data_IF_546940977579
#
_entry.id   IF_546940977579
#
_cell.length_a   1.000
_cell.length_b   1.000
_cell.length_c   1.000
_cell.angle_alpha   90.00
_cell.angle_beta   90.00
_cell.angle_gamma   90.00
#
_symmetry.space_group_name_H-M   'P 1'
#
loop_
_entity.id
_entity.type
_entity.pdbx_description
1 polymer ?
#
# COMPACT_ATOMS: atom_id res chain seq x y z
N UNK A 1 11.43 6.97 -30.21
CA UNK A 1 10.90 7.22 -29.28
C UNK A 1 11.26 6.30 -28.28
N UNK A 2 10.77 5.13 -28.38
CA UNK A 2 10.30 4.04 -27.48
C UNK A 2 11.91 3.90 -27.03
N UNK A 3 12.92 3.55 -27.70
CA UNK A 3 14.42 2.94 -27.57
C UNK A 3 15.29 3.97 -27.28
N UNK A 4 15.24 5.56 -27.45
CA UNK A 4 15.61 6.50 -26.42
C UNK A 4 15.57 6.85 -25.49
N UNK A 5 14.22 6.01 -24.46
CA UNK A 5 14.22 5.68 -22.98
C UNK A 5 15.82 5.44 -22.43
N UNK A 6 16.39 4.64 -23.19
CA UNK A 6 18.08 4.08 -23.03
C UNK A 6 18.97 5.43 -22.71
N UNK A 7 18.74 6.26 -23.40
CA UNK A 7 19.43 7.28 -23.41
C UNK A 7 19.54 8.87 -22.78
N UNK A 8 18.26 8.58 -21.97
CA UNK A 8 17.85 9.58 -20.53
C UNK A 8 18.45 8.86 -19.11
N UNK A 9 19.18 10.20 -18.52
CA UNK A 9 19.12 9.76 -17.16
C UNK A 9 18.13 9.59 -16.22
N UNK A 10 17.29 8.56 -15.99
CA UNK A 10 16.50 8.97 -15.35
C UNK A 10 17.06 8.48 -13.30
N UNK A 11 18.17 8.26 -13.13
CA UNK A 11 18.63 8.62 -11.91
C UNK A 11 18.50 9.89 -11.37
N UNK A 12 17.88 9.71 -10.50
CA UNK A 12 17.94 11.26 -9.34
C UNK A 12 19.31 11.84 -9.03
N UNK A 13 19.96 10.39 -8.38
CA UNK A 13 21.05 10.46 -7.68
C UNK A 13 22.23 11.05 -8.46
N UNK A 14 22.19 10.81 -10.02
CA UNK A 14 23.19 10.69 -11.01
C UNK A 14 23.15 11.87 -12.02
N UNK A 15 22.78 13.10 -11.96
CA UNK A 15 22.39 14.04 -12.77
C UNK A 15 23.41 14.88 -13.65
N UNK A 16 24.71 14.13 -12.84
CA UNK A 16 26.00 14.87 -13.11
C UNK A 16 26.93 14.84 -14.17
N UNK A 17 26.42 13.70 -15.08
CA UNK A 17 26.56 13.15 -15.99
C UNK A 17 26.59 14.21 -17.35
N UNK A 18 27.85 14.40 -18.11
CA UNK A 18 28.29 15.00 -19.37
C UNK A 18 27.26 14.71 -20.39
N UNK A 19 26.55 13.98 -20.46
CA UNK A 19 26.27 13.49 -21.21
C UNK A 19 24.95 14.90 -22.30
N UNK A 20 25.13 15.50 -23.25
CA UNK A 20 24.32 16.12 -24.37
C UNK A 20 22.93 16.09 -24.01
N UNK A 21 22.59 14.77 -23.61
CA UNK A 21 20.63 13.90 -23.88
C UNK A 21 20.26 14.53 -22.50
N UNK A 22 21.54 15.19 -20.96
CA UNK A 22 20.58 15.56 -20.02
C UNK A 22 20.26 16.84 -19.88
N UNK A 23 20.30 17.79 -20.70
CA UNK A 23 20.03 19.01 -20.87
C UNK A 23 18.69 18.62 -20.91
N UNK A 24 17.88 18.78 -20.05
CA UNK A 24 16.02 18.29 -20.40
C UNK A 24 15.89 17.53 -19.57
N UNK A 25 16.32 16.18 -19.06
CA UNK A 25 15.65 15.36 -17.93
C UNK A 25 15.24 16.02 -16.61
N UNK A 26 15.77 16.85 -16.17
CA UNK A 26 16.38 17.18 -15.08
C UNK A 26 14.46 17.64 -14.63
N UNK A 27 13.20 18.39 -15.49
CA UNK A 27 12.37 18.35 -15.56
C UNK A 27 11.20 17.09 -15.45
N UNK A 28 11.41 16.15 -15.92
CA UNK A 28 11.17 14.61 -15.77
C UNK A 28 11.32 14.54 -14.21
N UNK A 29 13.18 14.30 -13.88
CA UNK A 29 13.62 14.11 -12.88
C UNK A 29 12.81 14.68 -11.37
N UNK A 30 12.52 16.20 -11.43
CA UNK A 30 12.57 16.91 -10.53
C UNK A 30 10.59 16.51 -10.53
N UNK A 31 9.70 16.15 -11.14
CA UNK A 31 8.57 16.24 -11.22
C UNK A 31 7.70 16.98 -12.00
N UNK A 32 7.70 17.89 -12.34
CA UNK A 32 7.41 19.10 -12.89
C UNK A 32 6.39 18.75 -14.40
N UNK A 33 7.37 17.75 -15.09
CA UNK A 33 6.88 17.20 -16.53
C UNK A 33 6.02 16.02 -16.28
N UNK A 34 6.21 15.44 -14.94
CA UNK A 34 5.49 13.67 -15.01
C UNK A 34 4.06 14.01 -15.17
N UNK A 35 2.84 15.11 -14.89
CA UNK A 35 1.60 14.80 -15.50
C UNK A 35 1.51 15.17 -16.91
N UNK A 36 2.26 16.10 -17.32
CA UNK A 36 2.65 16.07 -19.05
C UNK A 36 2.44 14.85 -20.10
N UNK A 37 3.29 14.14 -18.58
CA UNK A 37 3.51 12.39 -19.71
C UNK A 37 2.56 11.59 -20.43
N UNK A 38 1.94 11.59 -21.64
CA UNK A 38 0.91 10.61 -21.88
C UNK A 38 1.12 9.23 -21.37
N UNK A 39 -0.06 8.65 -20.90
CA UNK A 39 -0.22 6.91 -20.47
C UNK A 39 0.90 6.17 -20.95
N UNK A 40 0.97 6.36 -22.29
CA UNK A 40 1.82 5.62 -22.76
C UNK A 40 3.29 5.13 -22.67
N UNK A 41 4.04 6.59 -22.38
CA UNK A 41 5.76 6.99 -22.08
C UNK A 41 5.72 6.45 -20.95
N UNK A 42 4.80 6.41 -19.51
CA UNK A 42 5.12 6.40 -18.71
C UNK A 42 4.94 4.76 -18.05
N UNK A 43 4.03 4.33 -18.68
CA UNK A 43 3.89 2.67 -18.59
C UNK A 43 4.46 1.83 -19.40
N UNK A 44 4.50 1.90 -20.97
CA UNK A 44 5.56 1.03 -21.86
C UNK A 44 6.53 0.82 -21.01
N UNK A 45 7.61 1.27 -20.97
CA UNK A 45 8.69 1.13 -20.42
C UNK A 45 9.14 0.27 -19.01
N UNK A 46 8.32 0.26 -18.19
CA UNK A 46 7.77 -0.41 -16.60
C UNK A 46 7.06 -1.62 -17.50
N UNK A 47 6.73 -1.99 -18.15
CA UNK A 47 5.91 -2.89 -18.68
C UNK A 47 6.93 -3.90 -19.24
N UNK A 48 7.51 -3.33 -20.15
CA UNK A 48 8.62 -4.02 -21.35
C UNK A 48 9.76 -4.59 -20.34
N UNK A 49 10.07 -3.66 -19.57
CA UNK A 49 11.23 -3.96 -18.07
C UNK A 49 10.74 -5.11 -17.38
N UNK A 50 9.73 -5.07 -16.59
CA UNK A 50 8.87 -5.92 -15.86
C UNK A 50 8.87 -7.39 -16.75
N UNK A 51 8.53 -7.51 -17.88
CA UNK A 51 8.37 -8.69 -18.44
C UNK A 51 9.70 -9.25 -19.04
N UNK A 52 10.87 -8.57 -19.05
CA UNK A 52 11.84 -8.64 -19.83
C UNK A 52 12.70 -9.37 -18.48
N UNK A 53 12.36 -9.07 -17.21
CA UNK A 53 13.46 -9.15 -15.93
C UNK A 53 12.25 -10.42 -15.24
N UNK A 54 10.89 -10.98 -15.74
CA UNK A 54 10.05 -12.16 -15.20
C UNK A 54 10.74 -13.59 -15.42
N UNK A 55 10.35 -14.10 -14.32
CA UNK A 55 11.12 -15.77 -15.06
C UNK A 55 10.30 -16.52 -15.37
N UNK A 56 10.29 -17.38 -16.45
CA UNK A 56 9.38 -17.97 -16.85
C UNK A 56 9.93 -19.10 -16.25
N UNK A 57 8.33 -20.22 -16.34
CA UNK A 57 8.63 -21.64 -16.28
C UNK A 57 8.60 -21.96 -14.83
N UNK A 58 8.19 -21.21 -13.94
CA UNK A 58 8.18 -21.24 -12.10
C UNK A 58 6.38 -20.95 -11.87
N UNK A 59 5.98 -22.27 -11.29
CA UNK A 59 4.59 -21.19 -10.73
C UNK A 59 4.50 -20.12 -9.30
N UNK A 60 6.47 -21.07 -8.37
CA UNK A 60 5.84 -19.85 -7.07
C UNK A 60 7.35 -20.00 -6.77
N UNK A 61 7.89 -18.62 -6.25
CA UNK A 61 9.30 -18.68 -5.65
C UNK A 61 9.72 -19.56 -4.12
N UNK A 62 10.58 -19.12 -3.84
CA UNK A 62 11.17 -19.73 -2.56
C UNK A 62 10.31 -20.55 -1.92
N UNK A 63 9.98 -21.06 -0.66
CA UNK A 63 9.53 -21.44 0.26
C UNK A 63 9.75 -20.46 1.32
N UNK A 64 9.09 -20.05 1.85
CA UNK A 64 9.28 -18.98 3.02
C UNK A 64 8.17 -19.68 4.57
N UNK A 65 8.76 -19.98 5.38
CA UNK A 65 8.07 -20.54 6.49
C UNK A 65 7.24 -19.35 7.89
N UNK A 66 6.20 -19.64 8.19
CA UNK A 66 5.18 -18.71 8.59
C UNK A 66 4.34 -19.08 9.59
N UNK A 67 4.75 -19.07 11.12
CA UNK A 67 3.74 -19.65 12.15
C UNK A 67 3.05 -18.37 12.83
N UNK A 68 1.49 -18.47 12.65
CA UNK A 68 0.56 -17.73 13.38
C UNK A 68 0.25 -18.12 14.91
N UNK A 69 0.12 -19.78 15.24
CA UNK A 69 -0.39 -19.86 16.48
C UNK A 69 0.84 -20.01 17.10
N UNK A 70 1.18 -19.63 18.49
CA UNK A 70 1.43 -19.99 19.80
C UNK A 70 2.04 -21.36 20.12
N UNK A 71 2.68 -21.85 20.34
CA UNK A 71 2.85 -23.32 20.88
C UNK A 71 3.61 -22.68 22.19
N UNK A 72 3.81 -23.34 23.29
CA UNK A 72 4.53 -23.39 24.25
C UNK A 72 4.24 -21.90 25.05
N UNK A 73 3.40 -20.69 25.13
CA UNK A 73 3.49 -19.76 25.65
C UNK A 73 4.14 -18.60 25.10
N UNK A 74 5.11 -19.16 23.98
CA UNK A 74 6.33 -17.61 23.51
C UNK A 74 4.80 -16.82 22.86
N UNK A 75 4.65 -15.86 22.26
CA UNK A 75 4.16 -14.78 21.58
C UNK A 75 4.83 -15.00 20.22
N UNK A 76 4.64 -15.40 19.23
CA UNK A 76 4.46 -15.15 17.64
C UNK A 76 4.70 -13.76 17.58
N UNK A 77 6.07 -13.75 16.75
CA UNK A 77 6.37 -12.37 15.84
C UNK A 77 5.78 -12.05 15.15
N UNK A 78 5.84 -10.74 14.54
CA UNK A 78 4.50 -10.57 13.58
C UNK A 78 5.26 -11.06 12.40
N UNK A 79 3.89 -11.45 11.45
CA UNK A 79 3.69 -12.11 10.00
C UNK A 79 4.90 -11.52 9.16
N UNK A 80 4.79 -10.06 8.77
CA UNK A 80 5.89 -9.27 8.30
C UNK A 80 6.98 -9.55 8.65
N UNK A 81 7.67 -9.28 10.12
CA UNK A 81 8.54 -9.36 10.72
C UNK A 81 9.17 -11.33 9.86
N UNK A 82 8.46 -12.12 10.40
CA UNK A 82 8.44 -13.19 9.64
C UNK A 82 9.24 -13.52 8.50
N UNK A 83 8.59 -12.79 7.10
CA UNK A 83 8.79 -12.84 6.58
C UNK A 83 10.34 -12.25 5.86
N UNK A 84 9.77 -11.17 6.42
CA UNK A 84 10.95 -10.15 5.87
C UNK A 84 12.49 -10.57 6.50
N UNK A 85 12.77 -11.47 7.43
CA UNK A 85 14.33 -11.67 7.52
C UNK A 85 14.55 -13.18 6.93
N UNK A 86 13.20 -13.97 6.44
CA UNK A 86 13.85 -14.85 5.02
C UNK A 86 13.78 -14.13 3.74
N UNK A 87 12.86 -13.55 3.44
CA UNK A 87 12.99 -12.78 1.70
C UNK A 87 14.17 -11.73 1.50
N UNK A 88 14.65 -11.41 2.57
CA UNK A 88 16.25 -10.39 2.74
C UNK A 88 17.35 -11.18 2.36
N UNK A 89 17.49 -12.50 2.59
CA UNK A 89 18.30 -13.12 2.20
C UNK A 89 18.28 -14.37 0.70
N UNK A 90 17.29 -13.92 0.54
CA UNK A 90 17.06 -14.60 -1.15
C UNK A 90 17.86 -13.62 -2.41
N UNK A 91 18.05 -14.27 -3.42
CA UNK A 91 18.49 -13.88 -4.85
C UNK A 91 17.09 -12.99 -5.25
N UNK A 92 17.22 -11.83 -5.80
CA UNK A 92 16.65 -11.29 -6.11
C UNK A 92 15.56 -11.08 -7.31
N UNK A 93 16.42 -12.18 -8.21
CA UNK A 93 16.24 -13.10 -9.80
C UNK A 93 14.96 -13.77 -9.00
N UNK A 94 14.67 -14.71 -8.10
CA UNK A 94 14.05 -15.74 -7.41
C UNK A 94 12.74 -15.08 -7.22
N UNK A 95 12.51 -13.53 -7.15
CA UNK A 95 11.14 -13.38 -6.33
C UNK A 95 10.51 -12.41 -7.76
N UNK A 96 11.17 -12.38 -9.03
CA UNK A 96 10.49 -11.94 -9.81
C UNK A 96 9.60 -12.85 -10.76
N UNK A 97 8.90 -13.15 -10.09
CA UNK A 97 7.60 -14.19 -10.90
C UNK A 97 6.48 -13.37 -11.16
N UNK A 98 5.69 -14.01 -12.16
CA UNK A 98 4.33 -12.80 -12.96
C UNK A 98 3.11 -13.31 -11.44
N UNK A 99 2.68 -14.10 -10.50
CA UNK A 99 2.13 -13.94 -9.52
C UNK A 99 2.58 -15.03 -8.67
N UNK A 100 3.37 -15.33 -7.77
CA UNK A 100 3.54 -15.22 -6.40
C UNK A 100 5.20 -15.42 -6.67
N UNK A 101 5.65 -13.97 -5.38
CA UNK A 101 7.38 -14.27 -5.49
C UNK A 101 8.06 -14.92 -4.59
N UNK A 102 7.06 -15.76 -3.61
CA UNK A 102 7.65 -16.77 -2.77
C UNK A 102 6.14 -17.66 -2.19
N UNK A 103 6.15 -19.08 -1.84
CA UNK A 103 5.29 -19.92 -1.43
C UNK A 103 5.57 -19.83 0.00
N UNK A 104 3.97 -19.60 0.52
CA UNK A 104 4.37 -19.63 2.42
C UNK A 104 3.66 -20.98 1.96
N UNK A 105 4.48 -21.05 3.87
CA UNK A 105 4.29 -22.41 4.26
C UNK A 105 3.34 -22.41 5.94
N UNK A 106 2.37 -22.31 6.37
CA UNK A 106 2.31 -22.20 7.75
C UNK A 106 2.46 -23.38 8.42
N UNK A 107 2.85 -22.85 8.95
CA UNK A 107 3.56 -23.92 10.49
C UNK A 107 2.16 -24.28 11.47
N UNK A 108 1.58 -25.62 11.39
CA UNK A 108 0.49 -26.66 11.98
C UNK A 108 -0.48 -26.10 11.59
N UNK A 109 -0.99 -25.64 10.44
CA UNK A 109 -2.13 -25.12 9.60
C UNK A 109 -2.46 -25.91 8.84
N UNK A 110 -2.06 -27.03 8.14
CA UNK A 110 -2.20 -28.12 7.15
C UNK A 110 -2.80 -27.23 5.73
N UNK A 111 -2.82 -26.02 5.94
CA UNK A 111 -2.66 -25.15 4.44
C UNK A 111 -1.67 -25.16 3.45
N UNK A 112 -1.73 -25.85 2.28
CA UNK A 112 -0.94 -26.41 1.21
C UNK A 112 -1.06 -24.57 -0.09
N UNK A 113 0.07 -23.74 -0.10
CA UNK A 113 -0.10 -22.50 -0.91
C UNK A 113 -0.64 -22.77 -2.26
N UNK A 114 -1.68 -22.45 -2.71
CA UNK A 114 -2.13 -22.86 -4.12
C UNK A 114 -2.86 -21.62 -4.07
N UNK A 115 -1.78 -20.39 -3.93
CA UNK A 115 -2.16 -18.73 -3.75
C UNK A 115 -3.42 -17.76 -3.13
N UNK A 116 -4.06 -18.33 -2.16
CA UNK A 116 -4.69 -17.96 -1.15
C UNK A 116 -4.26 -17.27 -0.30
N UNK A 117 -3.25 -18.61 0.69
CA UNK A 117 -2.31 -18.46 1.60
C UNK A 117 -1.29 -17.42 1.37
N UNK A 118 -0.78 -17.30 -0.08
CA UNK A 118 0.15 -15.88 -0.64
C UNK A 118 -0.72 -14.42 -0.29
N UNK A 119 -1.95 -14.49 -0.74
CA UNK A 119 -2.57 -13.49 -0.70
C UNK A 119 -3.11 -13.21 0.72
N UNK A 120 -3.28 -13.69 1.33
CA UNK A 120 -4.01 -13.62 2.70
C UNK A 120 -2.53 -13.13 3.39
N UNK A 121 -1.13 -13.45 3.49
CA UNK A 121 -0.38 -13.36 4.41
C UNK A 121 0.13 -11.91 4.15
N UNK A 122 0.11 -11.70 2.78
CA UNK A 122 0.33 -9.74 2.10
C UNK A 122 -1.07 -9.14 2.76
N UNK A 123 -2.63 -9.52 2.95
CA UNK A 123 -3.45 -8.41 3.60
C UNK A 123 -3.22 -8.62 4.73
N UNK A 124 -2.58 -9.86 5.45
CA UNK A 124 -1.93 -9.48 7.19
C UNK A 124 -0.97 -8.52 7.72
N UNK A 125 0.04 -8.87 6.78
CA UNK A 125 1.59 -7.59 6.68
C UNK A 125 0.79 -6.54 6.91
N UNK A 126 0.17 -5.82 5.71
CA UNK A 126 -0.72 -4.12 5.33
C UNK A 126 -1.06 -3.97 6.61
N UNK A 127 -2.28 -5.02 7.03
CA UNK A 127 -2.47 -4.47 8.25
C UNK A 127 -2.08 -4.79 10.08
N UNK A 128 -0.60 -5.19 9.86
CA UNK A 128 0.30 -5.55 10.72
C UNK A 128 1.31 -3.93 10.58
N UNK A 129 1.32 -3.19 9.62
CA UNK A 129 1.93 -2.02 9.48
C UNK A 129 1.08 -0.52 9.82
N UNK A 130 0.11 -0.56 9.41
CA UNK A 130 -1.17 0.01 9.80
C UNK A 130 -1.42 0.32 11.24
N UNK A 131 -1.94 -1.32 12.11
CA UNK A 131 -2.29 -1.53 13.54
C UNK A 131 -1.14 -0.91 14.63
N UNK A 132 -0.02 -0.56 14.19
CA UNK A 132 1.35 -0.47 14.81
C UNK A 132 2.40 -1.63 15.01
N UNK A 133 1.44 -2.92 15.12
CA UNK A 133 2.12 -3.95 15.81
C UNK A 133 3.80 -4.31 15.14
N UNK A 134 3.82 -3.71 13.89
CA UNK A 134 5.10 -3.55 13.26
C UNK A 134 5.33 -1.73 13.11
N UNK A 135 6.24 -1.86 14.01
CA UNK A 135 6.37 0.09 14.26
C UNK A 135 7.30 0.85 13.17
N UNK A 136 7.15 0.42 11.57
CA UNK A 136 7.56 1.30 10.92
C UNK A 136 6.58 2.33 10.13
N UNK A 137 5.62 2.26 10.68
CA UNK A 137 4.60 3.55 10.15
C UNK A 137 4.08 3.76 10.85
N UNK A 138 4.28 5.31 11.24
CA UNK A 138 3.40 6.33 11.93
C UNK A 138 1.88 6.77 11.53
N UNK A 139 0.71 7.17 12.54
CA UNK A 139 0.02 8.05 11.62
C UNK A 139 0.54 9.22 11.40
N UNK A 140 -0.23 10.17 10.64
CA UNK A 140 0.23 11.57 10.16
C UNK A 140 -0.09 12.40 11.55
N UNK A 141 1.03 13.60 11.94
CA UNK A 141 0.70 14.10 12.84
C UNK A 141 -0.87 15.25 12.97
N UNK A 142 -1.34 15.28 11.81
CA UNK A 142 -2.36 16.02 11.31
C UNK A 142 -4.07 14.45 11.69
N UNK A 143 -3.39 13.12 11.93
CA UNK A 143 -4.42 11.95 12.36
C UNK A 143 -4.61 11.75 13.69
N UNK A 144 -3.13 12.50 14.80
CA UNK A 144 -3.35 12.78 15.99
C UNK A 144 -3.39 13.91 16.49
N UNK A 145 -3.50 14.97 16.15
CA UNK A 145 -4.04 16.05 16.06
C UNK A 145 -5.44 16.72 15.75
N UNK A 146 -6.06 15.63 15.28
CA UNK A 146 -7.28 15.70 14.57
C UNK A 146 -7.55 16.83 13.87
N UNK A 147 -6.77 17.57 13.49
CA UNK A 147 -6.74 18.66 12.62
C UNK A 147 -6.36 18.43 11.18
N UNK A 148 -6.49 19.06 9.59
CA UNK A 148 -5.83 19.06 8.92
C UNK A 148 -6.60 18.07 8.20
N UNK A 149 -5.71 17.96 6.84
CA UNK A 149 -5.99 16.66 5.41
C UNK A 149 -5.21 15.80 5.69
N UNK A 150 -5.29 14.68 5.10
CA UNK A 150 -4.23 13.23 5.10
C UNK A 150 -4.53 12.63 7.18
N UNK A 151 -6.06 12.59 7.96
CA UNK A 151 -5.90 12.08 9.06
C UNK A 151 -6.14 9.98 9.05
N UNK A 152 -6.09 10.05 7.97
CA UNK A 152 -6.23 8.57 7.88
C UNK A 152 -4.88 7.96 7.22
N UNK A 153 -3.82 8.72 7.35
CA UNK A 153 -2.96 8.06 6.43
C UNK A 153 -1.75 8.24 7.30
N UNK A 154 -0.67 7.29 6.91
CA UNK A 154 0.56 7.25 7.66
C UNK A 154 1.51 7.91 6.84
N UNK A 155 2.78 7.47 7.71
CA UNK A 155 3.76 8.51 7.90
C UNK A 155 5.08 7.04 8.15
N UNK A 156 6.33 7.02 7.44
CA UNK A 156 7.61 6.27 7.94
C UNK A 156 8.03 6.79 9.15
N UNK A 157 7.84 5.97 10.24
CA UNK A 157 8.40 6.03 11.51
C UNK A 157 10.04 6.48 11.24
N UNK A 158 10.07 7.74 11.62
CA UNK A 158 11.88 7.82 11.61
C UNK A 158 12.82 7.82 11.96
N UNK A 159 11.92 7.21 13.75
CA UNK A 159 13.22 6.64 14.23
C UNK A 159 13.19 5.29 14.50
N UNK A 160 12.47 4.44 13.66
CA UNK A 160 13.11 3.45 13.12
C UNK A 160 13.67 3.21 12.63
N UNK A 161 15.21 3.66 13.11
CA UNK A 161 16.33 3.61 11.95
C UNK A 161 17.53 2.34 12.37
N UNK A 162 17.34 1.46 13.29
CA UNK A 162 18.14 0.03 13.56
C UNK A 162 18.28 -0.38 12.24
N UNK A 163 19.71 -1.50 12.10
CA UNK A 163 19.39 -2.33 11.12
C UNK A 163 18.66 -2.92 11.07
N UNK A 164 17.37 -3.63 11.85
CA UNK A 164 16.85 -4.51 11.77
C UNK A 164 15.50 -3.65 11.32
N UNK A 165 15.45 -2.34 11.56
CA UNK A 165 14.34 -1.50 10.93
C UNK A 165 14.83 -1.11 9.24
N UNK A 166 16.13 -1.08 8.89
CA UNK A 166 16.45 -0.60 7.64
C UNK A 166 16.04 -1.92 6.96
N UNK A 167 16.34 -3.20 7.15
CA UNK A 167 16.17 -4.44 6.32
C UNK A 167 14.65 -4.81 6.60
N UNK A 168 13.65 -3.98 7.53
CA UNK A 168 11.89 -4.70 7.16
C UNK A 168 11.83 -3.29 6.16
N UNK A 169 12.01 -2.25 6.12
CA UNK A 169 12.13 -0.93 5.11
C UNK A 169 12.30 -1.77 3.86
N UNK A 170 13.59 -2.08 3.44
CA UNK A 170 13.94 -3.02 2.47
C UNK A 170 12.59 -4.02 2.04
N UNK A 171 12.48 -4.92 2.48
CA UNK A 171 11.82 -5.57 3.03
C UNK A 171 10.32 -5.06 1.79
N UNK A 172 9.47 -4.15 2.72
CA UNK A 172 8.69 -3.32 2.64
C UNK A 172 8.86 -2.78 0.91
N UNK A 173 9.86 -2.34 0.32
CA UNK A 173 10.22 -1.71 -0.97
C UNK A 173 9.75 -3.31 -2.03
N UNK A 174 10.89 -4.39 -1.48
CA UNK A 174 10.42 -5.78 -1.98
C UNK A 174 9.18 -5.93 -2.08
N UNK A 175 8.46 -5.55 -1.45
CA UNK A 175 6.83 -6.15 -1.17
C UNK A 175 6.13 -5.35 -2.33
N UNK A 176 6.38 -3.70 -2.32
CA UNK A 176 5.40 -2.96 -2.84
C UNK A 176 6.25 -3.19 -4.49
N UNK A 177 7.65 -3.46 -4.68
CA UNK A 177 7.59 -4.09 -5.78
C UNK A 177 6.95 -5.45 -6.82
N UNK A 178 6.91 -6.59 -5.90
CA UNK A 178 6.19 -7.77 -5.92
C UNK A 178 4.88 -7.33 -6.34
N UNK A 179 3.92 -6.48 -6.08
CA UNK A 179 2.42 -5.71 -5.71
C UNK A 179 2.51 -5.50 -6.86
N UNK A 180 3.42 -4.55 -7.48
CA UNK A 180 3.61 -3.71 -9.06
C UNK A 180 3.72 -4.97 -10.04
N UNK A 181 4.47 -6.02 -9.92
CA UNK A 181 5.14 -7.17 -10.52
C UNK A 181 3.66 -8.15 -10.66
N UNK A 182 3.13 -8.34 -9.77
CA UNK A 182 2.56 -9.69 -9.87
C UNK A 182 0.62 -8.94 -9.96
N UNK A 183 0.49 -7.58 -10.20
CA UNK A 183 -0.56 -6.78 -10.53
C UNK A 183 -2.01 -6.90 -8.70
N UNK A 184 -0.72 -7.73 -8.02
CA UNK A 184 -1.63 -7.73 -6.18
C UNK A 184 -1.36 -6.44 -6.04
N UNK A 185 -2.33 -5.40 -5.46
CA UNK A 185 -2.24 -4.27 -4.80
C UNK A 185 -2.11 -4.57 -3.05
N UNK A 186 -1.42 -3.70 -2.65
CA UNK A 186 -1.35 -3.33 -1.39
C UNK A 186 -2.42 -2.27 -0.47
N UNK A 187 -2.88 -2.99 0.67
CA UNK A 187 -4.27 -2.01 1.27
C UNK A 187 -3.45 -1.07 2.11
N UNK A 188 -2.44 -0.55 1.43
CA UNK A 188 -1.91 0.75 2.44
C UNK A 188 -1.91 1.87 2.29
N UNK A 189 -2.53 2.90 3.36
CA UNK A 189 -2.49 4.44 2.83
C UNK A 189 -1.41 5.33 3.44
N UNK A 190 -0.34 5.27 2.59
CA UNK A 190 0.96 5.87 3.10
C UNK A 190 0.39 7.64 2.49
N UNK A 191 1.03 8.46 3.31
CA UNK A 191 0.68 9.95 3.17
C UNK A 191 0.93 10.32 1.38
N UNK A 192 0.60 11.20 0.81
CA UNK A 192 1.29 11.98 -0.48
C UNK A 192 2.90 12.27 -0.33
N UNK A 193 3.72 12.67 0.46
CA UNK A 193 4.92 13.09 0.46
C UNK A 193 5.53 12.23 0.68
N UNK A 194 5.35 10.79 1.06
CA UNK A 194 5.64 9.24 1.37
C UNK A 194 5.86 9.16 -0.28
N UNK A 195 4.83 8.99 -1.09
CA UNK A 195 4.79 8.85 -2.31
C UNK A 195 6.10 9.83 -3.35
N UNK A 196 6.12 10.76 -2.83
CA UNK A 196 7.01 11.92 -3.61
C UNK A 196 8.41 11.43 -3.30
N UNK A 197 8.51 11.21 -2.03
CA UNK A 197 10.32 11.08 -1.69
C UNK A 197 10.36 9.45 -2.52
N UNK A 198 9.75 8.28 -2.65
CA UNK A 198 9.86 7.30 -3.15
C UNK A 198 9.56 7.43 -4.70
N UNK A 199 9.56 8.69 -5.56
CA UNK A 199 9.45 9.07 -6.84
C UNK A 199 10.41 9.84 -7.03
N UNK A 200 11.55 10.30 -5.57
CA UNK A 200 12.21 11.13 -5.60
C UNK A 200 12.02 12.67 -5.95
N UNK A 201 10.83 13.01 -5.39
CA UNK A 201 10.01 14.31 -6.07
C UNK A 201 10.78 15.54 -5.21
N UNK A 202 11.37 16.20 -5.38
CA UNK A 202 11.23 17.46 -3.87
C UNK A 202 9.94 17.28 -3.18
N UNK A 203 10.18 17.52 -2.02
CA UNK A 203 8.80 18.16 -1.37
C UNK A 203 9.27 19.54 -0.88
N UNK A 204 8.05 20.43 -1.15
CA UNK A 204 7.72 21.37 -0.44
C UNK A 204 6.94 21.99 1.01
N UNK A 205 7.07 23.05 1.38
CA UNK A 205 6.46 23.60 2.81
C UNK A 205 4.87 23.15 2.72
N UNK A 206 4.29 22.92 1.76
CA UNK A 206 2.91 22.54 1.25
C UNK A 206 2.66 20.92 1.57
N UNK A 207 3.56 20.04 1.21
CA UNK A 207 3.39 19.21 1.42
C UNK A 207 3.53 18.67 2.69
N UNK A 208 3.97 19.34 3.61
CA UNK A 208 4.49 19.04 5.40
C UNK A 208 3.14 19.92 5.60
N UNK A 209 2.45 20.81 5.59
CA UNK A 209 1.83 21.58 5.69
C UNK A 209 -0.09 20.17 5.74
N UNK A 210 0.22 19.72 4.66
CA UNK A 210 -0.41 18.34 4.47
C UNK A 210 -0.85 17.56 5.33
N UNK A 211 0.46 16.98 6.03
CA UNK A 211 0.69 16.07 7.12
C UNK A 211 0.33 16.48 8.27
N UNK A 212 1.13 18.09 8.69
CA UNK A 212 1.43 18.47 10.21
C UNK A 212 1.23 20.41 10.08
N UNK A 213 -0.20 20.32 10.32
CA UNK A 213 -1.11 21.49 9.87
C UNK A 213 -0.43 22.56 11.00
N UNK A 214 -0.12 21.95 12.24
CA UNK A 214 -0.01 22.83 13.46
C UNK A 214 0.91 23.19 13.73
N UNK A 215 2.26 22.03 12.88
CA UNK A 215 3.50 21.99 13.45
C UNK A 215 3.67 23.59 11.92
N UNK A 216 2.98 23.50 11.23
CA UNK A 216 3.59 24.58 9.97
C UNK A 216 2.87 25.91 10.95
N UNK A 217 1.94 25.80 11.54
CA UNK A 217 1.25 26.98 12.01
C UNK A 217 2.13 27.81 13.16
N UNK A 218 2.60 26.96 13.95
CA UNK A 218 3.65 27.14 14.97
C UNK A 218 4.94 27.53 14.40
N UNK A 219 5.27 27.08 13.26
CA UNK A 219 6.60 27.69 12.88
C UNK A 219 6.53 29.24 12.29
N UNK A 220 5.23 29.73 11.80
CA UNK A 220 4.69 30.57 11.08
C UNK A 220 4.54 31.68 11.98
N UNK A 221 4.12 31.28 13.26
CA UNK A 221 3.82 32.13 14.42
C UNK A 221 5.54 32.94 15.00
N UNK A 222 6.10 31.43 14.99
CA UNK A 222 7.78 32.04 15.67
C UNK A 222 8.17 33.13 14.56
N UNK A 223 8.00 32.98 12.98
CA UNK A 223 8.84 33.67 12.37
C UNK A 223 8.23 34.83 12.10
N UNK A 224 6.44 35.13 12.35
CA UNK A 224 6.22 36.24 12.41
C UNK A 224 5.76 36.80 13.72
N UNK A 225 6.43 36.66 15.14
CA UNK A 225 6.44 36.74 15.78
C UNK A 225 5.87 38.09 16.54
N UNK A 226 6.87 39.34 15.36
CA UNK A 226 6.64 40.74 15.62
C UNK A 226 5.31 41.02 15.36
N UNK A 227 4.59 40.53 14.94
CA UNK A 227 3.21 40.87 14.17
C UNK A 227 2.21 40.81 15.55
N UNK A 228 2.72 39.86 16.75
CA UNK A 228 1.98 39.93 18.08
C UNK A 228 2.62 40.61 19.07
N UNK A 229 3.50 41.28 18.71
CA UNK A 229 3.80 42.46 19.63
C UNK A 229 4.84 41.79 20.77
N UNK A 230 5.80 40.10 19.92
CA UNK A 230 6.26 40.10 20.72
C UNK A 230 7.76 40.57 20.78
N UNK A 231 8.79 40.58 21.86
CA UNK A 231 10.36 41.51 21.47
C UNK A 231 11.10 40.74 22.03
N UNK A 232 12.44 40.63 21.95
CA UNK A 232 13.26 40.00 22.53
C UNK A 232 13.39 40.38 23.87
N UNK A 233 12.75 41.24 24.58
CA UNK A 233 13.07 41.21 26.02
C UNK A 233 11.92 39.94 26.90
N UNK A 234 10.96 39.54 26.19
CA UNK A 234 9.81 38.50 26.33
C UNK A 234 9.39 37.16 25.66
N UNK A 235 10.91 37.02 24.47
CA UNK A 235 10.91 35.94 23.55
C UNK A 235 10.88 34.78 23.93
N UNK A 236 11.69 34.25 25.17
CA UNK A 236 11.50 33.23 26.07
C UNK A 236 10.40 32.89 26.87
N UNK A 237 9.53 33.94 27.39
CA UNK A 237 8.64 33.80 28.09
C UNK A 237 7.46 33.25 27.22
N UNK A 238 7.24 33.47 25.93
CA UNK A 238 6.75 33.26 24.56
C UNK A 238 6.99 31.94 24.00
N UNK A 239 8.06 31.62 23.82
CA UNK A 239 8.37 30.61 23.24
C UNK A 239 8.79 29.49 23.87
N UNK A 240 8.74 28.39 23.94
CA UNK A 240 8.95 27.40 24.99
C UNK A 240 9.88 26.68 24.52
N UNK A 241 11.01 27.04 23.72
CA UNK A 241 11.92 26.21 22.99
C UNK A 241 13.63 27.20 23.72
N UNK A 242 14.30 26.16 24.13
CA UNK A 242 15.45 26.83 24.65
C UNK A 242 16.60 26.85 23.67
N UNK A 243 16.21 25.69 22.41
CA UNK A 243 17.49 25.72 21.49
C UNK A 243 16.96 24.94 20.46
N UNK A 244 17.98 24.52 19.30
CA UNK A 244 17.40 24.41 17.88
C UNK A 244 17.18 22.78 17.99
N UNK A 245 16.36 22.54 18.78
CA UNK A 245 15.35 21.04 19.21
C UNK A 245 14.06 21.51 18.30
N UNK A 246 13.49 20.28 17.87
CA UNK A 246 12.06 20.63 17.30
C UNK A 246 11.48 19.47 17.80
N UNK A 247 9.90 19.25 17.10
CA UNK A 247 9.32 18.19 17.34
C UNK A 247 9.15 17.32 15.67
N UNK A 248 9.77 16.07 15.51
CA UNK A 248 9.14 15.16 14.93
C UNK A 248 7.85 14.74 14.60
N UNK A 249 7.78 14.37 13.75
CA UNK A 249 6.73 13.45 13.14
C UNK A 249 5.74 12.26 14.05
N UNK A 250 7.00 11.81 14.58
CA UNK A 250 6.48 11.06 16.02
C UNK A 250 6.81 11.46 17.39
N UNK A 251 6.20 12.73 17.31
CA UNK A 251 6.16 13.19 18.68
C UNK A 251 7.50 13.58 19.40
N UNK A 252 8.35 13.04 19.02
CA UNK A 252 10.12 13.14 19.98
C UNK A 252 10.26 14.56 19.51
N UNK A 253 10.77 15.01 20.87
CA UNK A 253 11.87 16.53 20.47
C UNK A 253 13.57 15.95 19.99
N UNK A 254 13.85 16.22 18.99
CA UNK A 254 15.16 16.47 18.56
C UNK A 254 15.96 17.09 17.85
N UNK A 255 16.98 17.25 17.48
CA UNK A 255 18.00 18.48 17.72
C UNK A 255 17.73 18.68 15.75
N UNK A 256 17.50 19.79 14.96
CA UNK A 256 17.03 20.01 13.83
C UNK A 256 18.00 20.40 12.66
N UNK A 257 19.11 20.57 13.77
CA UNK A 257 21.01 20.67 12.69
C UNK A 257 21.25 19.81 13.99
N UNK A 258 23.11 19.34 13.06
CA UNK A 258 24.06 18.78 13.99
C UNK A 258 24.60 19.65 15.01
N UNK A 259 24.22 19.35 16.56
CA UNK A 259 24.24 20.05 17.74
C UNK A 259 23.41 21.02 18.34
N UNK A 260 22.30 20.49 17.64
CA UNK A 260 21.29 21.66 17.84
C UNK A 260 20.68 22.14 19.53
N UNK A 261 20.98 21.34 19.96
CA UNK A 261 21.02 21.18 21.77
C UNK A 261 22.10 22.04 22.55
N UNK A 262 23.26 22.27 21.63
CA UNK A 262 23.83 23.34 22.08
C UNK A 262 24.24 25.06 21.59
N UNK A 263 22.71 25.30 20.32
CA UNK A 263 22.77 26.67 19.77
C UNK A 263 21.65 27.24 20.57
N UNK A 264 21.64 27.81 21.21
CA UNK A 264 20.09 28.90 21.84
C UNK A 264 19.46 29.13 20.41
N UNK A 265 18.05 29.17 20.94
CA UNK A 265 16.95 29.87 20.45
C UNK A 265 17.11 31.15 20.82
N UNK A 266 16.68 32.15 20.25
CA UNK A 266 17.16 33.39 20.38
C UNK A 266 15.95 34.27 19.27
N UNK A 267 15.77 35.60 19.78
CA UNK A 267 15.23 36.03 18.81
C UNK A 267 15.08 36.73 17.48
N UNK A 268 17.10 36.84 17.30
CA UNK A 268 17.63 37.38 16.40
C UNK A 268 17.77 36.06 15.27
N UNK A 269 17.94 34.76 15.80
CA UNK A 269 18.04 33.67 15.21
C UNK A 269 16.74 32.65 14.99
N UNK A 270 15.91 33.52 15.23
CA UNK A 270 14.75 32.55 14.90
C UNK A 270 13.88 32.35 13.46
N UNK A 271 14.58 33.10 12.48
CA UNK A 271 14.52 32.81 10.69
C UNK A 271 14.81 31.42 10.39
N UNK A 272 16.20 31.55 10.82
CA UNK A 272 17.03 30.69 10.68
C UNK A 272 16.16 29.17 11.22
N UNK A 273 16.05 29.14 12.88
CA UNK A 273 15.28 28.08 13.39
C UNK A 273 14.27 27.55 12.51
N UNK A 274 13.38 28.55 12.01
CA UNK A 274 12.25 27.75 11.53
C UNK A 274 12.42 27.22 10.20
N UNK A 275 13.79 27.74 9.16
CA UNK A 275 14.31 27.71 7.44
C UNK A 275 14.80 25.71 8.42
N UNK A 276 15.79 25.77 9.25
CA UNK A 276 15.82 24.55 9.52
C UNK A 276 15.08 23.33 10.07
N UNK A 277 14.04 24.16 10.48
CA UNK A 277 12.96 22.92 10.83
C UNK A 277 12.00 23.03 9.36
N UNK A 278 11.82 23.34 9.25
CA UNK A 278 11.03 22.74 8.09
C UNK A 278 12.00 22.04 7.28
N UNK A 279 13.16 22.49 6.81
CA UNK A 279 13.87 21.43 6.30
C UNK A 279 14.48 19.82 6.79
N UNK A 280 14.54 19.89 8.00
CA UNK A 280 14.60 18.79 8.90
C UNK A 280 13.01 17.99 8.32
N UNK A 281 11.64 18.29 8.79
CA UNK A 281 11.04 17.29 8.73
C UNK A 281 10.56 17.07 7.23
N UNK A 282 11.34 17.94 6.46
CA UNK A 282 10.96 17.48 5.02
C UNK A 282 11.79 16.41 4.65
N UNK A 283 12.79 16.37 5.55
CA UNK A 283 13.85 15.25 5.30
C UNK A 283 14.10 13.88 6.11
N UNK A 284 13.20 13.67 7.64
CA UNK A 284 13.54 13.46 8.69
C UNK A 284 13.28 11.67 7.70
N UNK A 285 12.36 11.17 6.85
CA UNK A 285 12.09 10.06 6.60
C UNK A 285 13.57 9.47 5.40
N UNK A 286 14.19 10.57 4.94
CA UNK A 286 15.06 10.05 3.56
C UNK A 286 15.95 8.63 4.02
N UNK A 287 16.45 8.20 5.52
CA UNK A 287 17.04 6.91 5.54
C UNK A 287 16.04 5.61 4.94
N UNK A 288 15.10 5.75 6.04
CA UNK A 288 13.85 4.96 5.25
C UNK A 288 13.45 4.86 3.91
N UNK A 289 13.18 6.22 3.63
CA UNK A 289 12.86 5.99 1.49
C UNK A 289 13.91 5.22 1.59
N UNK A 290 15.29 5.49 1.22
CA UNK A 290 16.25 4.87 0.64
C UNK A 290 16.07 3.48 0.79
N UNK A 291 16.21 3.20 1.98
CA UNK A 291 15.78 1.60 2.15
C UNK A 291 14.77 1.11 1.42
N UNK A 292 13.44 1.79 1.72
CA UNK A 292 12.34 0.93 0.99
C UNK A 292 12.73 1.33 -0.83
N UNK A 293 13.52 2.12 -1.03
CA UNK A 293 13.78 2.43 -2.68
C UNK A 293 14.84 1.21 -2.86
N UNK A 294 15.87 1.09 -2.26
CA UNK A 294 16.81 -0.23 -2.68
C UNK A 294 15.80 -1.41 -2.82
N UNK A 295 14.72 -1.57 -1.49
CA UNK A 295 13.91 -2.96 -1.64
C UNK A 295 13.70 -3.13 -3.23
N UNK A 296 12.71 -2.26 -3.55
CA UNK A 296 12.01 -1.98 -4.77
C UNK A 296 13.39 -2.39 -6.07
N UNK A 297 13.95 -2.19 -5.88
CA UNK A 297 14.99 -2.42 -6.70
C UNK A 297 15.71 -3.62 -7.19
N UNK A 298 15.10 -4.55 -6.08
CA UNK A 298 15.57 -5.86 -6.23
C UNK A 298 14.36 -6.46 -7.64
N UNK A 299 13.24 -5.77 -7.34
CA UNK A 299 12.01 -6.26 -8.26
C UNK A 299 11.23 -5.46 -9.47
N UNK A 300 11.46 -4.70 -9.23
CA UNK A 300 11.40 -3.13 -10.31
C UNK A 300 12.50 -2.28 -10.71
N UNK A 301 12.36 -1.85 -12.04
CA UNK A 301 13.55 -0.90 -12.46
C UNK A 301 13.27 0.34 -11.85
N UNK A 302 14.14 0.61 -10.54
CA UNK A 302 13.96 1.89 -10.00
C UNK A 302 14.00 3.56 -10.65
N UNK A 303 15.34 3.41 -11.71
CA UNK A 303 15.00 4.72 -12.64
C UNK A 303 13.87 4.85 -13.11
N UNK A 304 12.89 3.82 -13.37
CA UNK A 304 11.73 4.50 -14.68
C UNK A 304 10.89 4.89 -13.20
N UNK A 305 10.83 4.67 -12.02
CA UNK A 305 9.45 5.32 -11.34
C UNK A 305 9.60 7.34 -11.34
N UNK A 306 10.81 7.74 -11.90
CA UNK A 306 10.77 8.76 -12.58
C UNK A 306 10.37 9.51 -13.61
N UNK A 307 9.01 8.72 -14.40
CA UNK A 307 8.53 8.94 -15.33
C UNK A 307 6.97 8.76 -14.47
N UNK A 308 6.61 8.73 -13.35
CA UNK A 308 5.49 8.04 -12.66
C UNK A 308 5.20 9.25 -11.63
N UNK A 309 4.39 10.16 -11.72
CA UNK A 309 3.77 11.09 -10.40
C UNK A 309 3.82 10.06 -9.35
N UNK A 310 3.79 10.85 -8.05
CA UNK A 310 3.22 10.31 -6.62
C UNK A 310 2.11 9.46 -6.58
N UNK A 311 1.22 9.97 -7.37
CA UNK A 311 -0.32 9.69 -7.66
C UNK A 311 -0.42 7.94 -8.37
N UNK A 312 0.31 8.23 -9.35
CA UNK A 312 0.56 7.03 -10.17
C UNK A 312 1.83 5.83 -9.63
N UNK A 313 2.12 6.48 -9.01
CA UNK A 313 2.93 5.29 -7.88
C UNK A 313 1.91 4.72 -6.91
N UNK A 314 1.15 5.02 -6.21
CA UNK A 314 0.54 5.16 -5.68
C UNK A 314 -0.29 3.95 -6.24
N UNK A 315 -1.15 4.41 -6.85
CA UNK A 315 -2.14 2.84 -7.76
C UNK A 315 -1.37 2.38 -8.22
N UNK A 316 0.05 1.83 -8.87
CA UNK A 316 0.83 0.94 -9.10
C UNK A 316 1.12 -0.06 -8.13
N UNK A 317 1.33 0.72 -7.15
CA UNK A 317 1.47 -0.22 -5.60
C UNK A 317 0.18 -0.88 -4.70
N UNK A 318 -0.71 -0.16 -4.77
CA UNK A 318 -1.88 -0.08 -3.87
C UNK A 318 -3.45 0.35 -4.58
N UNK A 319 -3.19 0.22 -6.13
CA UNK A 319 -4.33 -0.22 -6.89
C UNK A 319 -5.44 1.19 -6.73
N UNK A 320 -6.56 0.72 -7.13
CA UNK A 320 -7.84 2.07 -7.42
C UNK A 320 -8.05 2.37 -6.19
N UNK A 321 -8.32 3.14 -5.00
CA UNK A 321 -9.18 3.15 -3.90
C UNK A 321 -10.63 3.37 -3.98
N UNK A 322 -11.34 3.55 -4.85
CA UNK A 322 -12.03 3.65 -5.38
C UNK A 322 -12.38 2.36 -6.08
N UNK A 323 -13.59 1.70 -5.58
CA UNK A 323 -14.29 0.66 -6.48
C UNK A 323 -15.75 0.82 -7.70
N UNK A 324 -14.80 1.10 -8.55
CA UNK A 324 -16.05 1.40 -10.03
C UNK A 324 -16.88 -0.02 -10.29
N UNK A 325 -17.83 0.40 -9.95
CA UNK A 325 -19.22 -0.88 -10.39
C UNK A 325 -19.23 -1.19 -12.04
N UNK A 326 -18.47 -0.35 -13.16
CA UNK A 326 -18.54 -0.23 -14.36
C UNK A 326 -17.59 -0.95 -14.82
N UNK A 327 -16.29 -1.35 -14.25
CA UNK A 327 -15.08 -1.85 -13.85
C UNK A 327 -15.77 -3.10 -13.52
N UNK A 328 -16.57 -3.57 -12.51
CA UNK A 328 -16.93 -4.75 -12.31
C UNK A 328 -17.79 -5.12 -13.30
N UNK A 329 -18.70 -4.95 -14.19
CA UNK A 329 -20.03 -4.82 -15.00
C UNK A 329 -18.82 -5.09 -16.23
N UNK A 330 -17.59 -4.62 -16.50
CA UNK A 330 -16.75 -5.05 -17.65
C UNK A 330 -16.03 -6.39 -17.79
N UNK A 331 -16.02 -7.00 -16.22
CA UNK A 331 -15.21 -8.06 -16.28
C UNK A 331 -15.86 -9.30 -15.90
N UNK A 332 -17.22 -9.07 -15.07
CA UNK A 332 -17.98 -10.06 -14.45
C UNK A 332 -18.62 -11.07 -15.78
N UNK A 333 -18.32 -12.16 -15.04
CA UNK A 333 -19.05 -13.64 -16.05
C UNK A 333 -20.52 -14.14 -15.32
N UNK A 334 -21.49 -14.24 -15.90
CA UNK A 334 -22.72 -14.83 -15.22
C UNK A 334 -22.72 -16.31 -15.39
N UNK A 335 -22.87 -16.92 -13.91
CA UNK A 335 -23.06 -18.61 -14.18
C UNK A 335 -24.60 -18.92 -13.82
N UNK A 336 -25.47 -19.83 -14.74
CA UNK A 336 -26.69 -20.15 -14.70
C UNK A 336 -27.68 -18.85 -14.60
N UNK A 337 -27.42 -17.79 -14.79
CA UNK A 337 -28.05 -16.61 -15.42
C UNK A 337 -27.55 -15.72 -16.21
N UNK A 338 -28.33 -14.64 -16.62
CA UNK A 338 -27.71 -13.79 -17.96
C UNK A 338 -27.62 -12.75 -17.44
N UNK A 339 -27.22 -11.35 -17.54
CA UNK A 339 -27.35 -9.89 -17.61
C UNK A 339 -28.88 -9.49 -17.45
N UNK A 340 -29.73 -9.94 -18.11
CA UNK A 340 -31.25 -9.23 -17.89
C UNK A 340 -32.14 -10.35 -16.59
N UNK A 341 -31.51 -11.10 -16.02
CA UNK A 341 -32.24 -11.58 -15.10
C UNK A 341 -32.26 -10.92 -13.86
N UNK A 342 -33.86 -10.64 -13.78
CA UNK A 342 -33.83 -9.71 -12.54
C UNK A 342 -33.13 -9.40 -11.35
N UNK A 343 -32.39 -10.84 -10.42
CA UNK A 343 -32.00 -11.26 -9.64
C UNK A 343 -30.47 -9.95 -9.50
N UNK A 344 -30.09 -9.83 -10.69
CA UNK A 344 -28.86 -9.21 -11.78
C UNK A 344 -29.05 -8.09 -11.36
N UNK A 345 -29.78 -7.62 -12.02
CA UNK A 345 -30.57 -6.15 -12.36
C UNK A 345 -30.30 -5.59 -10.59
N UNK A 346 -31.30 -5.98 -9.84
CA UNK A 346 -31.09 -5.81 -8.39
C UNK A 346 -29.59 -5.55 -8.02
N UNK A 347 -29.08 -6.84 -8.17
CA UNK A 347 -27.49 -7.19 -7.65
C UNK A 347 -26.85 -5.39 -8.00
N UNK A 348 -26.57 -5.26 -9.18
CA UNK A 348 -25.93 -4.19 -9.40
C UNK A 348 -27.07 -2.58 -9.53
N UNK A 349 -27.85 -2.33 -9.28
CA UNK A 349 -28.70 -1.01 -8.37
C UNK A 349 -27.80 -1.27 -6.99
N UNK A 350 -28.09 -1.70 -6.43
CA UNK A 350 -27.85 -2.07 -5.14
C UNK A 350 -26.54 -1.76 -5.02
N UNK A 351 -25.25 -2.40 -5.37
CA UNK A 351 -23.73 -1.91 -5.73
C UNK A 351 -23.79 -0.69 -6.10
N UNK A 352 -24.44 -0.51 -6.90
CA UNK A 352 -24.51 1.34 -7.23
C UNK A 352 -24.98 2.31 -6.21
N UNK A 353 -26.09 1.74 -5.46
CA UNK A 353 -26.40 2.88 -4.29
C UNK A 353 -25.19 2.59 -2.61
N UNK A 354 -24.66 1.47 -2.96
CA UNK A 354 -23.40 1.44 -1.81
C UNK A 354 -22.46 2.82 -2.00
N UNK A 355 -22.03 2.83 -0.93
CA UNK A 355 -20.86 4.05 -0.58
C UNK A 355 -19.70 3.17 -1.08
N UNK A 356 -18.43 4.00 -1.40
CA UNK A 356 -17.28 3.28 -1.64
C UNK A 356 -16.50 1.98 -0.44
N UNK A 357 -17.17 2.72 0.67
CA UNK A 357 -16.58 1.91 2.02
C UNK A 357 -17.11 0.50 2.12
N UNK A 358 -18.77 0.63 1.94
CA UNK A 358 -19.45 -0.92 1.43
C UNK A 358 -19.06 -1.38 0.47
N UNK A 359 -18.48 -0.54 -0.58
CA UNK A 359 -18.14 -1.46 -2.18
C UNK A 359 -16.80 -2.14 -1.89
N UNK A 360 -16.37 -1.42 -0.96
CA UNK A 360 -14.70 -1.95 -0.42
C UNK A 360 -14.98 -3.24 0.37
N UNK A 361 -16.03 -3.06 1.37
CA UNK A 361 -16.43 -4.24 1.86
C UNK A 361 -16.74 -5.54 0.93
N UNK A 362 -17.50 -5.15 0.42
CA UNK A 362 -17.92 -5.96 -0.79
C UNK A 362 -17.02 -6.83 -1.88
N UNK A 363 -15.63 -6.00 -2.11
CA UNK A 363 -14.83 -6.51 -2.40
C UNK A 363 -14.12 -7.51 -1.76
N UNK A 364 -13.72 -7.36 -0.54
CA UNK A 364 -13.49 -8.10 0.74
C UNK A 364 -13.72 -9.43 0.43
N UNK A 365 -15.43 -8.94 0.76
CA UNK A 365 -16.35 -10.14 0.81
C UNK A 365 -15.99 -11.38 -0.07
N UNK A 366 -16.00 -10.70 -1.73
CA UNK A 366 -16.02 -11.76 -2.91
C UNK A 366 -14.92 -12.38 -3.42
N UNK A 367 -13.61 -11.37 -3.21
CA UNK A 367 -12.12 -11.43 -3.48
C UNK A 367 -11.02 -11.72 -2.13
N UNK A 368 -11.36 -11.41 -1.51
CA UNK A 368 -10.34 -11.22 -0.36
C UNK A 368 -9.24 -9.52 -0.46
N UNK A 369 -9.64 -8.98 -1.13
CA UNK A 369 -9.10 -7.84 -1.11
C UNK A 369 -9.93 -6.55 -1.21
N UNK A 370 -9.38 -5.51 -0.79
CA UNK A 370 -9.69 -4.12 -1.02
C UNK A 370 -9.18 -3.25 -1.91
N UNK A 371 -8.99 -3.56 -2.84
CA UNK A 371 -8.33 -2.73 -3.44
C UNK A 371 -8.88 -3.60 -5.42
N UNK A 372 -8.58 -2.47 -6.28
CA UNK A 372 -8.87 -3.09 -7.24
C UNK A 372 -7.35 -2.84 -8.32
N UNK A 373 -6.85 -3.73 -9.13
CA UNK A 373 -5.42 -3.18 -9.91
C UNK A 373 -6.58 -2.06 -10.54
N UNK A 374 -4.78 -0.94 -10.97
CA UNK A 374 -5.36 0.48 -11.40
C UNK A 374 -5.93 -0.20 -13.34
N UNK A 375 -5.23 -0.74 -13.78
CA UNK A 375 -5.67 -0.98 -15.19
C UNK A 375 -6.32 -2.17 -14.90
N UNK A 376 -7.59 -2.05 -15.76
CA UNK A 376 -8.91 -3.48 -16.03
C UNK A 376 -8.68 -4.36 -16.89
N UNK A 377 -7.60 -4.08 -17.35
CA UNK A 377 -6.51 -5.33 -18.37
C UNK A 377 -5.97 -6.75 -17.26
N UNK A 378 -5.41 -5.98 -16.03
CA UNK A 378 -4.73 -6.69 -15.13
C UNK A 378 -5.28 -7.67 -14.42
N UNK A 379 -6.77 -7.60 -14.24
CA UNK A 379 -7.78 -7.97 -13.62
C UNK A 379 -7.58 -9.29 -14.17
N UNK A 380 -6.87 -10.36 -13.76
CA UNK A 380 -6.78 -11.96 -14.62
C UNK A 380 -7.58 -12.63 -13.87
N UNK A 381 -8.59 -12.59 -12.58
CA UNK A 381 -9.84 -13.44 -12.14
C UNK A 381 -10.52 -12.66 -12.79
N UNK A 382 -11.44 -12.77 -13.85
CA UNK A 382 -13.26 -13.10 -13.86
C UNK A 382 -13.95 -12.45 -12.56
N UNK A 383 -14.55 -11.80 -11.86
CA UNK A 383 -15.54 -11.67 -11.54
C UNK A 383 -16.83 -12.52 -11.90
N UNK A 384 -17.38 -13.30 -10.75
CA UNK A 384 -18.25 -14.12 -11.17
C UNK A 384 -20.02 -14.13 -10.66
N UNK A 385 -20.61 -14.10 -11.42
CA UNK A 385 -21.96 -13.89 -10.39
C UNK A 385 -22.72 -15.54 -10.61
N UNK A 386 -23.26 -16.07 -9.81
CA UNK A 386 -23.71 -17.60 -9.59
C UNK A 386 -25.40 -17.41 -9.17
N UNK A 387 -26.29 -17.43 -9.63
CA UNK A 387 -27.40 -17.92 -8.98
C UNK A 387 -27.43 -19.53 -8.29
N UNK A 388 -27.67 -19.84 -7.12
CA UNK A 388 -27.48 -20.60 -6.09
C UNK A 388 -29.15 -21.10 -5.69
N UNK A 389 -29.69 -22.62 -6.01
CA UNK A 389 -31.12 -22.34 -5.25
C UNK A 389 -30.86 -22.78 -3.43
N UNK A 390 -31.22 -21.80 -3.47
CA UNK A 390 -31.19 -21.83 -1.53
C UNK A 390 -32.50 -20.97 -1.07
N UNK A 391 -33.11 -21.25 0.09
CA UNK A 391 -34.20 -20.40 0.74
C UNK A 391 -34.12 -18.95 0.54
N UNK A 392 -35.20 -18.75 -0.09
CA UNK A 392 -35.77 -17.07 -0.22
C UNK A 392 -34.45 -16.10 0.41
N UNK A 393 -34.03 -15.48 0.33
CA UNK A 393 -34.05 -14.31 1.13
C UNK A 393 -33.02 -14.85 2.27
N UNK A 394 -32.30 -15.33 2.17
CA UNK A 394 -31.25 -16.51 2.69
C UNK A 394 -29.55 -15.35 2.53
N UNK A 395 -28.96 -15.28 3.25
CA UNK A 395 -27.64 -14.74 3.17
C UNK A 395 -26.97 -15.24 1.33
N UNK A 396 -25.98 -14.33 1.05
CA UNK A 396 -25.06 -14.49 -0.22
C UNK A 396 -24.15 -15.17 0.05
N UNK A 397 -23.30 -15.81 -0.59
CA UNK A 397 -21.86 -16.65 -0.35
C UNK A 397 -20.85 -16.30 -0.87
N UNK A 398 -19.93 -16.23 -1.02
CA UNK A 398 -18.83 -16.09 -1.80
C UNK A 398 -17.86 -17.15 -1.79
N UNK A 399 -16.93 -17.47 -2.96
CA UNK A 399 -15.91 -17.87 -2.56
C UNK A 399 -14.88 -16.88 -3.26
N UNK A 400 -14.06 -16.80 -1.99
CA UNK A 400 -12.95 -15.44 -2.61
C UNK A 400 -11.83 -15.70 -3.77
N UNK A 401 -11.28 -17.37 -3.62
CA UNK A 401 -10.18 -18.03 -4.34
C UNK A 401 -10.51 -18.04 -5.86
N UNK A 402 -12.20 -17.77 -6.45
CA UNK A 402 -12.48 -17.85 -7.48
C UNK A 402 -13.40 -16.60 -7.94
N UNK A 403 -13.18 -15.23 -6.82
CA UNK A 403 -13.47 -13.91 -7.09
C UNK A 403 -14.99 -14.03 -7.29
N UNK A 404 -15.85 -14.71 -6.77
CA UNK A 404 -16.91 -15.45 -7.24
C UNK A 404 -18.35 -15.35 -5.81
N UNK A 405 -19.59 -14.67 -6.09
CA UNK A 405 -20.54 -14.68 -5.74
C UNK A 405 -22.01 -15.10 -5.91
N UNK A 406 -22.57 -15.43 -4.75
CA UNK A 406 -23.00 -16.86 -4.90
C UNK A 406 -24.82 -16.29 -4.80
N UNK A 407 -25.90 -15.77 -5.23
CA UNK A 407 -26.84 -15.54 -5.02
C UNK A 407 -27.62 -15.97 -4.85
N UNK A 408 -28.36 -16.41 -3.78
CA UNK A 408 -30.23 -17.33 -3.76
C UNK A 408 -30.69 -16.00 -4.37
N UNK A 409 -32.29 -16.55 -4.66
CA UNK A 409 -33.40 -16.17 -5.16
C UNK A 409 -33.82 -14.80 -3.83
N UNK A 410 -34.24 -13.65 -3.69
CA UNK A 410 -34.30 -12.63 -2.98
C UNK A 410 -35.86 -12.47 -3.50
N UNK A 411 -36.97 -12.00 -2.66
CA UNK A 411 -38.18 -11.60 -2.74
C UNK A 411 -38.64 -10.21 -3.38
N UNK A 412 -37.05 -9.19 -2.78
CA UNK A 412 -37.33 -8.10 -3.65
C UNK A 412 -35.70 -7.42 -3.29
N UNK A 413 -35.18 -6.28 -4.17
CA UNK A 413 -34.08 -5.57 -3.94
C UNK A 413 -33.90 -4.99 -2.69
N UNK A 414 -34.86 -4.56 -2.08
CA UNK A 414 -34.21 -4.25 -0.80
C UNK A 414 -34.24 -5.25 0.24
N UNK A 415 -34.75 -6.27 0.30
CA UNK A 415 -34.49 -7.59 1.08
C UNK A 415 -32.73 -7.55 0.68
N UNK A 416 -32.44 -7.96 -0.45
CA UNK A 416 -31.21 -8.38 -1.16
C UNK A 416 -29.86 -7.17 -0.55
N UNK A 417 -30.53 -6.01 -0.54
CA UNK A 417 -29.26 -4.94 0.12
C UNK A 417 -29.19 -5.08 1.52
N UNK A 418 -30.40 -5.69 2.13
CA UNK A 418 -30.24 -5.60 3.47
C UNK A 418 -29.31 -6.81 3.70
N UNK A 419 -29.44 -8.39 3.21
CA UNK A 419 -28.81 -9.19 2.92
C UNK A 419 -27.45 -8.98 2.53
N UNK A 420 -27.14 -8.42 1.63
CA UNK A 420 -25.46 -8.12 1.52
C UNK A 420 -24.95 -7.39 2.25
N UNK A 421 -25.44 -6.18 2.32
CA UNK A 421 -24.89 -5.72 3.74
C UNK A 421 -24.80 -6.11 5.23
N UNK A 422 -25.28 -7.13 5.73
CA UNK A 422 -25.54 -7.74 6.72
C UNK A 422 -23.95 -9.39 6.54
N UNK A 423 -23.99 -9.67 4.90
CA UNK A 423 -22.85 -10.75 4.59
C UNK A 423 -21.39 -9.41 4.44
N UNK A 424 -21.36 -8.13 3.96
CA UNK A 424 -20.22 -7.88 3.43
C UNK A 424 -20.20 -7.27 5.17
N UNK A 425 -20.51 -6.98 5.88
CA UNK A 425 -19.93 -6.54 7.57
C UNK A 425 -19.41 -7.19 8.41
N UNK A 426 -20.22 -8.94 8.45
CA UNK A 426 -19.90 -9.67 9.49
C UNK A 426 -19.14 -10.93 8.78
N UNK A 427 -18.72 -10.75 7.62
CA UNK A 427 -17.93 -12.48 6.91
C UNK A 427 -16.46 -11.36 6.97
N UNK A 428 -15.99 -11.66 8.37
CA UNK A 428 -14.35 -10.78 8.34
C UNK A 428 -13.18 -11.27 7.64
N UNK A 429 -13.36 -12.73 7.85
CA UNK A 429 -12.24 -13.82 7.79
C UNK A 429 -12.28 -15.21 6.84
N UNK A 430 -11.64 -15.66 5.94
CA UNK A 430 -11.59 -16.76 5.27
C UNK A 430 -12.17 -17.79 6.10
N UNK A 431 -13.55 -17.68 6.48
CA UNK A 431 -13.78 -19.45 7.60
C UNK A 431 -13.43 -20.39 6.24
N UNK A 432 -12.38 -20.83 7.02
CA UNK A 432 -11.99 -22.36 6.33
C UNK A 432 -13.44 -23.51 7.23
N UNK A 433 -14.36 -23.41 6.56
CA UNK A 433 -15.49 -24.21 7.06
C UNK A 433 -14.81 -25.34 6.24
N UNK A 434 -14.98 -26.99 6.82
CA UNK A 434 -15.16 -28.17 6.64
C UNK A 434 -15.80 -28.76 5.14
N UNK A 435 -15.80 -27.67 4.18
CA UNK A 435 -16.20 -27.83 2.70
C UNK A 435 -15.03 -28.68 2.10
N UNK A 436 -14.00 -28.22 2.19
CA UNK A 436 -12.79 -28.76 1.47
C UNK A 436 -12.52 -30.43 1.91
N UNK A 437 -13.03 -30.60 2.90
CA UNK A 437 -12.37 -31.74 3.11
C UNK A 437 -13.95 -33.15 3.23
N UNK A 438 -15.06 -32.38 2.77
CA UNK A 438 -16.15 -33.10 2.61
C UNK A 438 -15.84 -34.25 1.32
N UNK A 439 -15.13 -32.98 0.63
CA UNK A 439 -15.11 -33.42 -1.33
C UNK A 439 -14.02 -34.37 -1.54
N UNK A 440 -13.42 -34.76 -0.79
CA UNK A 440 -11.84 -35.65 -0.88
C UNK A 440 -12.64 -37.08 -0.01
N UNK A 441 -13.24 -36.81 1.03
CA UNK A 441 -14.26 -37.98 1.60
C UNK A 441 -14.94 -38.71 0.63
N UNK A 442 -15.76 -37.62 0.00
CA UNK A 442 -16.56 -38.32 -1.08
C UNK A 442 -16.38 -39.06 -2.28
N UNK A 443 -15.41 -38.86 -2.54
CA UNK A 443 -14.01 -39.06 -3.99
C UNK A 443 -13.26 -40.45 -3.28
N UNK A 444 -13.61 -40.72 -2.17
CA UNK A 444 -12.43 -42.08 -1.70
C UNK A 444 -13.30 -43.53 -1.43
N UNK A 445 -14.43 -42.96 -1.03
CA UNK A 445 -15.65 -43.99 -0.81
C UNK A 445 -15.94 -44.77 -2.31
N UNK A 446 -15.61 -44.63 -3.24
CA UNK A 446 -16.13 -45.08 -4.61
C UNK A 446 -15.36 -46.01 -5.24
N UNK A 447 -14.27 -46.37 -4.99
CA UNK A 447 -13.59 -47.59 -5.27
C UNK A 447 -13.02 -48.56 -4.41
N UNK A 448 -13.61 -49.67 -3.62
CA UNK A 448 -13.13 -51.08 -3.72
C UNK A 448 -14.29 -51.89 -3.31
N UNK A 449 -14.13 -52.82 -3.86
CA UNK A 449 -16.01 -54.13 -3.95
C UNK A 449 -16.11 -54.15 -4.67
N UNK A 450 -16.37 -54.86 -6.11
CA UNK A 450 -16.25 -55.98 -6.32
C UNK A 450 -16.23 -56.65 -7.97
N UNK A 451 -15.78 -57.89 -7.15
CA UNK A 451 -15.07 -58.94 -7.88
C UNK A 451 -14.72 -58.92 -9.54
#
# INVERSE_FOLDING_TARGET
MYSSWRLLNLSPNNQNSTSHYNAGTWGIVQGQLRPLLAPRVYTLPMVRSIGKTMVQGKNYGPQITVKRISTRGRKCKPIFVQIARQVVKLNASDLRLPSRAWKVKLVGEGADDAGGVFDDTITEMCQELETGIVDLLIPSPNATAEVGYNRDRFLFNPSACLDEHLMQFKFLGILMGVAIRTKKPLDLHLAPMVWKQLCCIPLILEDLEEVDLLYVQTLNSILHIEDSGITEENFHEMIPLDSFVGQSADGKMVPIIPGGNSIPLTFSNRKEYVERAIEYRLHEMDRQVAAVREGMSWIVPVPLLSLLTAKQLEQMVCGMPEISVEVLKKVVRYREVDEQHQLVQWFWHTLEEFSNEERVLFMRFVSGRSRLPANTADISQRFQIMKVDRPYDSLPTSQTCFFQLRLPPYSSQLIMAERLRYAINNCRSIDMDNYMLSRNVDNAEGSDTDY
#
